data_IF_261631348187
#
_entry.id   IF_261631348187
#
_cell.length_a   1.000
_cell.length_b   1.000
_cell.length_c   1.000
_cell.angle_alpha   90.00
_cell.angle_beta   90.00
_cell.angle_gamma   90.00
#
_symmetry.space_group_name_H-M   'P 1'
#
loop_
_entity.id
_entity.type
_entity.pdbx_description
1 polymer ?
#
# COMPACT_ATOMS: atom_id res chain seq x y z
N UNK A 1 -28.10 -41.49 -13.39
CA UNK A 1 -28.44 -39.95 -13.30
C UNK A 1 -28.79 -38.90 -12.66
N UNK A 2 -29.80 -38.66 -12.53
CA UNK A 2 -30.41 -37.87 -11.57
C UNK A 2 -29.90 -37.91 -10.20
N UNK A 3 -29.40 -39.28 -9.38
CA UNK A 3 -28.75 -38.80 -8.06
C UNK A 3 -27.20 -38.29 -8.13
N UNK A 4 -26.63 -38.76 -9.22
CA UNK A 4 -25.20 -38.47 -9.28
C UNK A 4 -25.17 -36.99 -9.62
N UNK A 5 -25.92 -36.40 -10.59
CA UNK A 5 -26.52 -34.63 -11.09
C UNK A 5 -26.64 -34.30 -9.28
N UNK A 6 -27.59 -34.75 -8.22
CA UNK A 6 -27.93 -33.71 -7.87
C UNK A 6 -26.91 -33.78 -6.22
N UNK A 7 -25.93 -34.84 -6.13
CA UNK A 7 -24.94 -34.99 -5.58
C UNK A 7 -24.63 -33.66 -5.81
N UNK A 8 -23.60 -33.89 -7.06
CA UNK A 8 -22.97 -33.09 -7.44
C UNK A 8 -23.23 -31.50 -7.45
N UNK A 9 -24.60 -31.00 -7.65
CA UNK A 9 -24.93 -30.12 -7.29
C UNK A 9 -25.26 -29.68 -5.78
N UNK A 10 -25.41 -30.54 -4.83
CA UNK A 10 -25.46 -29.77 -3.46
C UNK A 10 -23.38 -29.72 -2.74
N UNK A 11 -22.82 -30.57 -3.76
CA UNK A 11 -21.70 -31.06 -3.08
C UNK A 11 -20.62 -29.11 -3.24
N UNK A 12 -21.08 -29.15 -4.89
CA UNK A 12 -20.78 -27.62 -5.34
C UNK A 12 -21.53 -26.29 -4.86
N UNK A 13 -22.68 -26.56 -4.38
CA UNK A 13 -23.47 -25.52 -3.35
C UNK A 13 -23.06 -25.09 -2.01
N UNK A 14 -22.40 -26.20 -1.43
CA UNK A 14 -21.72 -26.69 0.00
C UNK A 14 -20.09 -25.99 -0.12
N UNK A 15 -19.30 -26.33 -1.17
CA UNK A 15 -18.33 -25.61 -1.79
C UNK A 15 -18.39 -24.11 -2.19
N UNK A 16 -19.16 -23.82 -2.82
CA UNK A 16 -19.50 -22.39 -3.28
C UNK A 16 -19.86 -21.38 -1.82
N UNK A 17 -21.13 -21.81 -0.58
CA UNK A 17 -20.95 -21.70 0.06
C UNK A 17 -19.98 -20.92 0.86
N UNK A 18 -18.86 -22.10 1.23
CA UNK A 18 -17.85 -21.85 2.48
C UNK A 18 -16.50 -21.21 1.58
N UNK A 19 -16.40 -21.03 0.42
CA UNK A 19 -15.14 -20.82 -0.53
C UNK A 19 -15.55 -19.80 -1.21
N UNK A 20 -16.55 -19.16 -1.61
CA UNK A 20 -16.78 -18.72 -2.54
C UNK A 20 -16.97 -19.22 -4.12
N UNK A 21 -17.60 -17.88 -5.16
CA UNK A 21 -17.47 -18.68 -6.19
C UNK A 21 -16.54 -18.57 -7.15
N UNK A 22 -15.66 -19.27 -7.34
CA UNK A 22 -14.59 -19.60 -7.98
C UNK A 22 -15.01 -19.86 -9.59
N UNK A 23 -14.83 -18.63 -10.25
CA UNK A 23 -14.95 -18.91 -11.83
C UNK A 23 -14.03 -19.38 -12.52
N UNK A 24 -12.95 -19.09 -11.94
CA UNK A 24 -12.15 -19.56 -13.05
C UNK A 24 -11.41 -21.21 -13.70
N UNK A 25 -12.71 -21.93 -13.00
CA UNK A 25 -12.98 -23.53 -12.86
C UNK A 25 -13.70 -23.68 -14.66
N UNK A 26 -14.41 -22.93 -15.10
CA UNK A 26 -15.79 -23.07 -16.50
C UNK A 26 -15.69 -22.21 -17.11
N UNK A 27 -14.96 -22.63 -18.19
CA UNK A 27 -14.79 -22.50 -19.58
C UNK A 27 -13.46 -21.95 -19.96
N UNK A 28 -12.83 -22.61 -21.36
CA UNK A 28 -11.59 -22.32 -22.22
C UNK A 28 -11.91 -21.27 -23.15
N UNK A 29 -13.12 -20.21 -22.71
CA UNK A 29 -13.21 -18.86 -23.82
C UNK A 29 -12.56 -17.76 -22.84
N UNK A 30 -12.36 -16.98 -23.67
CA UNK A 30 -11.66 -15.47 -22.86
C UNK A 30 -13.06 -14.97 -21.88
N UNK A 31 -12.45 -14.56 -20.40
CA UNK A 31 -13.59 -14.13 -19.67
C UNK A 31 -13.68 -12.42 -19.90
N UNK A 32 -14.64 -12.03 -19.82
CA UNK A 32 -14.80 -10.89 -19.65
C UNK A 32 -14.16 -10.27 -18.25
N UNK A 33 -13.30 -8.93 -18.25
CA UNK A 33 -13.16 -8.18 -16.79
C UNK A 33 -14.15 -8.48 -15.90
N UNK A 34 -15.13 -8.07 -16.03
CA UNK A 34 -16.74 -8.27 -15.07
C UNK A 34 -16.81 -9.50 -14.44
N UNK A 35 -16.75 -10.86 -14.87
CA UNK A 35 -16.84 -12.16 -14.54
C UNK A 35 -15.83 -12.48 -13.45
N UNK A 36 -14.40 -11.77 -14.04
CA UNK A 36 -13.57 -12.13 -12.98
C UNK A 36 -13.81 -11.72 -11.61
N UNK A 37 -14.13 -10.05 -11.86
CA UNK A 37 -14.69 -8.86 -10.33
C UNK A 37 -15.63 -9.85 -9.77
N UNK A 38 -16.62 -10.58 -10.41
CA UNK A 38 -17.48 -10.98 -9.81
C UNK A 38 -17.28 -12.06 -8.74
N UNK A 39 -16.92 -12.42 -9.33
CA UNK A 39 -15.70 -14.00 -8.63
C UNK A 39 -15.39 -13.37 -7.59
N UNK A 40 -14.30 -12.17 -7.38
CA UNK A 40 -13.62 -11.50 -6.75
C UNK A 40 -14.28 -11.24 -5.73
N UNK A 41 -15.40 -10.51 -5.75
CA UNK A 41 -16.29 -10.18 -5.35
C UNK A 41 -17.36 -11.27 -3.62
N UNK A 42 -17.43 -12.20 -4.82
CA UNK A 42 -17.80 -13.49 -4.18
C UNK A 42 -17.02 -13.78 -2.99
N UNK A 43 -15.55 -14.02 -3.05
CA UNK A 43 -14.63 -14.50 -2.17
C UNK A 43 -14.62 -13.83 -1.03
N UNK A 44 -14.07 -11.94 -1.56
CA UNK A 44 -14.25 -10.86 -0.06
C UNK A 44 -15.52 -11.01 0.58
N UNK A 45 -16.82 -11.66 -0.23
CA UNK A 45 -18.10 -11.38 1.26
C UNK A 45 -17.83 -12.65 1.91
N UNK A 46 -17.50 -13.87 1.53
CA UNK A 46 -17.06 -14.91 2.20
C UNK A 46 -15.65 -14.85 3.24
N UNK A 47 -14.68 -14.11 2.83
CA UNK A 47 -13.61 -13.44 4.13
C UNK A 47 -14.37 -12.59 4.81
N UNK A 48 -14.97 -11.59 4.63
CA UNK A 48 -15.65 -10.97 5.08
C UNK A 48 -16.35 -11.58 6.76
N UNK A 49 -17.44 -12.32 6.07
CA UNK A 49 -18.00 -12.93 6.96
C UNK A 49 -17.45 -14.06 8.07
N UNK A 50 -15.98 -14.22 7.68
CA UNK A 50 -15.42 -15.22 8.36
C UNK A 50 -14.73 -14.02 9.46
N UNK A 51 -13.87 -13.30 8.98
CA UNK A 51 -13.56 -11.73 9.40
C UNK A 51 -14.11 -11.45 10.74
N UNK A 52 -15.45 -11.14 10.32
CA UNK A 52 -16.58 -10.27 11.31
C UNK A 52 -16.46 -11.47 11.96
N UNK A 53 -17.16 -12.55 11.99
CA UNK A 53 -17.05 -13.46 13.23
C UNK A 53 -15.91 -13.79 14.21
N UNK A 54 -14.47 -14.22 13.76
CA UNK A 54 -13.27 -14.19 14.46
C UNK A 54 -13.04 -12.64 15.40
N UNK A 55 -13.50 -11.66 14.92
CA UNK A 55 -13.68 -10.51 15.25
C UNK A 55 -14.24 -10.04 16.90
N UNK A 56 -15.69 -11.09 16.42
CA UNK A 56 -16.54 -10.99 17.78
C UNK A 56 -16.08 -12.15 18.62
N UNK A 57 -15.28 -12.73 18.45
CA UNK A 57 -14.66 -13.96 19.16
C UNK A 57 -13.58 -13.41 20.16
N UNK A 58 -12.91 -12.78 19.32
CA UNK A 58 -11.60 -12.01 19.92
C UNK A 58 -11.92 -10.75 20.75
N UNK A 59 -12.97 -10.55 20.21
CA UNK A 59 -13.13 -8.83 21.13
C UNK A 59 -13.85 -9.42 22.38
N UNK A 60 -14.67 -10.63 22.48
CA UNK A 60 -15.21 -11.32 23.59
C UNK A 60 -14.01 -11.87 24.59
N UNK A 61 -13.38 -12.26 24.30
CA UNK A 61 -11.87 -13.17 25.28
C UNK A 61 -11.26 -11.34 25.08
N UNK A 62 -10.84 -10.47 24.74
CA UNK A 62 -9.87 -9.53 25.24
C UNK A 62 -10.81 -8.57 25.89
N UNK A 63 -11.91 -8.39 25.71
CA UNK A 63 -12.94 -7.88 26.66
C UNK A 63 -13.24 -8.12 27.93
N UNK A 64 -13.70 -9.42 28.20
CA UNK A 64 -13.46 -10.37 29.32
C UNK A 64 -12.16 -10.49 30.14
N UNK A 65 -11.12 -10.56 29.70
CA UNK A 65 -9.82 -10.31 30.09
C UNK A 65 -9.62 -8.61 30.90
N UNK A 66 -9.59 -8.05 30.15
CA UNK A 66 -9.23 -6.51 30.06
C UNK A 66 -10.59 -5.91 31.32
N UNK A 67 -11.87 -6.64 31.41
CA UNK A 67 -12.80 -6.06 32.59
C UNK A 67 -12.41 -6.84 33.87
N UNK A 68 -11.79 -8.11 33.94
CA UNK A 68 -11.61 -8.94 35.15
C UNK A 68 -10.19 -8.01 35.47
N UNK A 69 -9.01 -7.31 34.58
CA UNK A 69 -7.80 -7.01 34.60
C UNK A 69 -8.30 -5.36 35.41
N UNK A 70 -9.01 -4.85 35.06
CA UNK A 70 -9.01 -3.51 35.37
C UNK A 70 -10.38 -2.73 35.97
N UNK A 71 -11.47 -3.97 35.65
CA UNK A 71 -12.60 -3.78 36.58
C UNK A 71 -13.67 -2.38 35.86
N UNK A 72 -13.61 -1.67 36.66
CA UNK A 72 -14.59 -0.55 36.27
C UNK A 72 -13.74 0.17 35.32
N UNK A 73 -12.60 0.54 35.40
CA UNK A 73 -11.79 1.33 34.89
C UNK A 73 -11.99 1.42 33.29
N UNK A 74 -12.59 0.07 32.70
CA UNK A 74 -12.50 -0.27 31.72
C UNK A 74 -13.87 0.09 30.49
N UNK A 75 -13.62 1.00 29.47
CA UNK A 75 -14.71 1.32 29.06
C UNK A 75 -14.91 0.25 28.01
N UNK A 76 -14.14 0.20 26.93
CA UNK A 76 -14.44 -0.82 25.77
C UNK A 76 -13.24 -1.01 25.11
N UNK A 77 -13.10 -1.99 24.65
CA UNK A 77 -12.36 -2.91 23.07
C UNK A 77 -13.08 -2.97 22.27
N UNK A 78 -12.43 -2.46 20.92
CA UNK A 78 -12.12 -2.85 19.54
C UNK A 78 -11.56 -3.97 18.91
N UNK A 79 -11.74 -4.61 18.18
CA UNK A 79 -11.22 -5.63 17.34
C UNK A 79 -11.46 -5.58 16.04
N UNK A 80 -10.38 -5.09 15.17
CA UNK A 80 -10.41 -5.19 13.86
C UNK A 80 -9.61 -5.58 13.14
N UNK A 81 -9.61 -6.83 12.31
CA UNK A 81 -9.05 -7.42 11.03
C UNK A 81 -8.91 -6.79 9.81
N UNK A 82 -9.16 -5.76 9.58
CA UNK A 82 -8.75 -5.07 8.03
C UNK A 82 -9.85 -5.63 7.20
N UNK A 83 -9.45 -4.88 5.96
CA UNK A 83 -10.38 -5.55 5.03
C UNK A 83 -9.36 -6.24 3.47
N UNK A 84 -8.31 -5.50 3.65
CA UNK A 84 -7.24 -5.94 2.57
C UNK A 84 -6.82 -7.86 2.37
N UNK A 85 -7.91 -8.04 1.84
CA UNK A 85 -7.77 -9.16 1.70
C UNK A 85 -6.63 -9.80 0.65
N UNK A 86 -5.51 -10.21 0.30
CA UNK A 86 -4.79 -10.69 -0.81
C UNK A 86 -5.62 -11.27 -1.74
N UNK A 87 -6.08 -11.15 -2.42
CA UNK A 87 -7.17 -11.98 -3.26
C UNK A 87 -6.84 -11.76 -4.56
N UNK A 88 -6.40 -10.43 -4.80
CA UNK A 88 -5.69 -9.79 -6.35
C UNK A 88 -4.43 -9.82 -6.08
N UNK A 89 -3.70 -10.46 -7.03
CA UNK A 89 -2.45 -10.10 -7.73
C UNK A 89 -1.64 -8.88 -7.91
N UNK A 90 -0.16 -9.14 -7.97
CA UNK A 90 0.28 -7.86 -8.22
C UNK A 90 0.04 -6.62 -9.73
N UNK A 91 -0.03 -8.00 -10.63
CA UNK A 91 -0.46 -7.16 -11.86
C UNK A 91 -2.24 -6.73 -12.11
N UNK A 92 -3.08 -7.18 -11.46
CA UNK A 92 -4.25 -6.98 -11.12
C UNK A 92 -4.53 -5.76 -10.74
N UNK A 93 -3.62 -5.30 -9.24
CA UNK A 93 -3.56 -4.29 -8.84
C UNK A 93 -2.67 -3.17 -9.56
N UNK A 94 -2.21 -3.66 -10.28
CA UNK A 94 -1.20 -2.37 -11.16
C UNK A 94 -2.55 -2.03 -12.06
N UNK A 95 -2.68 -3.00 -12.90
CA UNK A 95 -4.22 -2.31 -14.01
C UNK A 95 -5.44 -1.47 -12.89
N UNK A 96 -6.18 -2.13 -11.99
CA UNK A 96 -6.32 -1.27 -11.31
C UNK A 96 -6.24 0.22 -10.87
N UNK A 97 -4.85 0.49 -10.42
CA UNK A 97 -4.29 1.66 -9.92
C UNK A 97 -3.80 2.39 -11.65
N UNK A 98 -3.60 1.63 -12.82
CA UNK A 98 -3.80 2.52 -14.34
C UNK A 98 -4.86 3.26 -14.09
N UNK A 99 -6.13 2.15 -14.09
CA UNK A 99 -7.55 2.84 -14.45
C UNK A 99 -7.57 3.75 -13.33
N UNK A 100 -7.61 3.89 -12.38
CA UNK A 100 -7.90 4.56 -10.97
C UNK A 100 -6.90 6.25 -11.69
N UNK A 101 -5.99 6.32 -11.93
CA UNK A 101 -5.29 7.38 -12.35
C UNK A 101 -5.97 7.70 -13.97
N UNK A 102 -5.88 7.15 -15.14
CA UNK A 102 -6.95 7.30 -16.14
C UNK A 102 -8.34 8.22 -15.85
N UNK A 103 -8.39 7.50 -15.18
CA UNK A 103 -9.96 8.05 -14.71
C UNK A 103 -10.35 9.09 -13.07
N UNK A 104 -8.97 9.94 -13.31
CA UNK A 104 -9.01 10.92 -12.43
C UNK A 104 -9.36 10.28 -10.68
N UNK A 105 -8.85 9.39 -10.54
CA UNK A 105 -9.89 9.16 -8.93
C UNK A 105 -8.74 9.71 -8.01
N UNK A 106 -9.25 10.41 -6.81
CA UNK A 106 -8.93 11.05 -5.92
C UNK A 106 -7.50 10.28 -5.13
N UNK A 107 -6.81 11.15 -4.84
CA UNK A 107 -5.48 10.88 -4.26
C UNK A 107 -5.40 9.64 -3.36
N UNK A 108 -6.43 9.71 -2.36
CA UNK A 108 -6.30 8.38 -1.33
C UNK A 108 -7.05 7.30 -1.76
N UNK A 109 -7.71 7.90 -2.66
CA UNK A 109 -7.77 5.99 -3.22
C UNK A 109 -6.44 5.39 -4.23
N UNK A 110 -6.11 6.44 -4.56
CA UNK A 110 -4.88 5.78 -5.74
C UNK A 110 -3.67 5.95 -4.49
N UNK A 111 -3.47 6.51 -3.25
CA UNK A 111 -3.00 5.95 -2.34
C UNK A 111 -2.96 4.68 -1.55
N UNK A 112 -4.82 4.20 -1.28
CA UNK A 112 -4.84 2.89 -0.70
C UNK A 112 -4.58 1.58 -1.93
N UNK A 113 -4.59 1.69 -2.97
CA UNK A 113 -4.24 0.64 -4.26
C UNK A 113 -2.45 0.99 -4.30
N UNK A 114 -1.79 1.93 -4.12
CA UNK A 114 -0.51 1.77 -4.13
C UNK A 114 -0.04 0.89 -2.88
N UNK A 115 -0.69 0.84 -1.69
CA UNK A 115 -0.68 0.68 -0.63
C UNK A 115 -1.00 -1.20 -0.24
N UNK A 116 -1.41 -1.46 -1.37
CA UNK A 116 -2.15 -2.76 -1.45
C UNK A 116 -1.25 -3.54 -1.76
N UNK A 117 -0.42 -2.66 -3.75
CA UNK A 117 0.55 -3.09 -4.03
C UNK A 117 1.78 -3.35 -3.54
N UNK A 118 2.15 -2.90 -2.50
CA UNK A 118 3.51 -2.55 -1.52
C UNK A 118 3.19 -3.71 -0.64
N UNK A 119 2.07 -4.22 -0.17
CA UNK A 119 1.83 -5.39 0.92
C UNK A 119 1.68 -6.39 0.30
N UNK A 120 1.28 -6.59 -0.86
CA UNK A 120 0.91 -7.58 -1.51
C UNK A 120 2.26 -8.17 -2.16
N UNK A 121 2.88 -7.72 -2.33
CA UNK A 121 4.46 -7.61 -2.89
C UNK A 121 5.36 -8.33 -2.52
N UNK A 122 5.13 -7.79 -1.02
CA UNK A 122 6.30 -7.76 0.03
C UNK A 122 5.47 -8.19 1.52
N UNK A 123 4.65 -9.13 1.03
CA UNK A 123 3.81 -10.34 2.03
C UNK A 123 4.23 -10.49 3.34
N UNK A 124 5.50 -11.12 2.95
CA UNK A 124 6.15 -11.91 4.00
C UNK A 124 7.51 -11.18 4.63
N UNK A 125 7.95 -10.16 3.95
CA UNK A 125 8.93 -8.87 4.30
C UNK A 125 8.28 -7.85 5.01
N UNK A 126 8.30 -8.15 6.11
CA UNK A 126 7.77 -6.40 6.62
C UNK A 126 8.76 -5.57 6.88
N UNK A 127 10.49 -6.05 6.80
CA UNK A 127 11.20 -4.88 6.32
C UNK A 127 11.10 -4.02 4.98
N UNK A 128 10.89 -5.10 4.00
CA UNK A 128 10.57 -3.91 2.75
C UNK A 128 9.20 -3.45 2.90
N UNK A 129 8.10 -4.00 3.40
CA UNK A 129 6.73 -2.70 3.24
C UNK A 129 7.37 -1.25 4.29
N UNK A 130 7.80 -1.66 5.44
CA UNK A 130 8.28 -0.61 6.48
C UNK A 130 9.43 0.25 5.67
N UNK A 131 10.52 -0.15 4.85
CA UNK A 131 10.80 0.35 4.10
C UNK A 131 10.38 1.43 2.80
N UNK A 132 9.83 0.61 2.15
CA UNK A 132 8.82 1.64 1.18
C UNK A 132 7.95 2.14 1.78
N UNK A 133 7.23 2.38 2.84
CA UNK A 133 6.26 3.42 3.68
C UNK A 133 7.19 4.69 3.75
N UNK A 134 8.66 4.18 4.45
CA UNK A 134 9.25 5.46 4.99
C UNK A 134 9.84 6.46 3.65
N UNK A 135 10.23 5.51 2.06
CA UNK A 135 10.28 6.15 1.60
C UNK A 135 9.28 6.92 0.58
N UNK A 136 7.85 6.48 0.94
CA UNK A 136 6.92 7.40 0.65
C UNK A 136 6.46 8.64 1.13
N UNK A 137 6.77 8.24 2.55
CA UNK A 137 6.63 9.56 3.26
C UNK A 137 7.57 10.66 3.12
N UNK A 138 8.78 9.82 2.40
CA UNK A 138 9.77 11.28 2.40
C UNK A 138 9.60 11.79 1.03
N UNK A 139 8.96 11.19 0.17
CA UNK A 139 8.48 11.74 -1.35
C UNK A 139 7.43 12.59 -1.74
N UNK A 140 8.14 13.90 -1.69
CA UNK A 140 7.46 14.94 -1.88
C UNK A 140 6.23 15.31 -2.93
N UNK A 141 5.57 13.99 -3.50
CA UNK A 141 5.06 13.75 -4.78
C UNK A 141 4.51 12.08 -4.89
N UNK A 142 4.10 12.02 -3.29
CA UNK A 142 3.99 10.33 -3.84
C UNK A 142 2.89 9.79 -4.88
N UNK A 143 2.57 8.72 -5.23
CA UNK A 143 2.04 8.18 -6.44
C UNK A 143 2.23 8.92 -7.60
N UNK A 144 2.80 10.24 -7.75
CA UNK A 144 3.39 10.54 -9.02
C UNK A 144 4.11 10.35 -9.78
N UNK A 145 4.77 10.07 -10.70
CA UNK A 145 5.59 9.46 -11.71
C UNK A 145 6.31 11.06 -11.89
N UNK A 146 7.72 10.31 -12.44
CA UNK A 146 8.91 11.37 -13.03
C UNK A 146 8.10 12.45 -13.86
N UNK A 147 7.91 11.94 -15.03
CA UNK A 147 7.09 12.82 -15.63
C UNK A 147 5.79 13.50 -15.36
N UNK A 148 5.08 13.48 -14.26
CA UNK A 148 3.65 14.11 -13.52
C UNK A 148 4.86 15.07 -12.59
N UNK A 149 5.82 14.89 -12.38
CA UNK A 149 6.25 15.93 -11.57
C UNK A 149 7.30 17.04 -12.51
N UNK A 150 7.39 16.59 -13.20
CA UNK A 150 8.14 17.74 -14.09
C UNK A 150 6.66 18.25 -14.61
N UNK A 151 5.69 18.46 -14.98
CA UNK A 151 4.42 18.95 -15.46
C UNK A 151 4.33 19.85 -14.07
N UNK A 152 3.88 19.14 -13.23
CA UNK A 152 3.50 19.60 -11.89
C UNK A 152 4.66 20.89 -11.32
N UNK A 153 5.81 20.78 -11.29
CA UNK A 153 6.85 21.75 -11.45
C UNK A 153 6.62 22.97 -12.67
N UNK A 154 6.34 22.92 -14.13
CA UNK A 154 6.81 23.76 -14.69
C UNK A 154 4.98 24.52 -14.46
N UNK A 155 3.94 24.06 -13.98
CA UNK A 155 2.72 24.76 -13.45
C UNK A 155 3.01 25.24 -12.52
N UNK A 156 4.16 25.46 -11.50
CA UNK A 156 5.13 25.95 -10.25
C UNK A 156 3.92 25.14 -8.80
N UNK A 157 3.72 23.88 -9.12
CA UNK A 157 2.88 22.87 -8.54
C UNK A 157 3.94 22.59 -6.85
N UNK A 158 5.01 22.52 -7.24
CA UNK A 158 6.63 22.03 -6.64
C UNK A 158 7.67 22.67 -6.72
N UNK A 159 8.34 23.45 -5.65
CA UNK A 159 9.45 24.37 -5.59
C UNK A 159 11.12 22.76 -6.12
N UNK A 160 12.17 23.86 -6.37
CA UNK A 160 13.21 23.09 -6.92
C UNK A 160 13.62 22.10 -6.03
N UNK A 161 13.93 22.50 -4.79
CA UNK A 161 14.42 21.26 -3.68
C UNK A 161 13.75 20.11 -3.68
N UNK A 162 12.38 20.10 -3.39
CA UNK A 162 11.22 19.15 -3.54
C UNK A 162 11.41 18.19 -5.12
N UNK A 163 11.40 18.98 -5.92
CA UNK A 163 11.58 18.41 -7.46
C UNK A 163 12.96 17.54 -7.35
N UNK A 164 13.88 17.89 -6.79
CA UNK A 164 15.73 17.25 -7.04
C UNK A 164 15.23 16.63 -5.90
N UNK A 165 14.42 16.02 -4.83
CA UNK A 165 14.38 15.53 -3.99
C UNK A 165 13.59 14.04 -4.73
N UNK A 166 12.13 14.49 -5.10
CA UNK A 166 11.56 13.15 -5.77
C UNK A 166 12.43 12.95 -7.44
N UNK A 167 13.52 13.47 -7.81
CA UNK A 167 13.89 12.78 -9.12
C UNK A 167 15.13 12.19 -8.31
N UNK A 168 15.84 12.32 -7.68
CA UNK A 168 16.80 11.42 -6.88
C UNK A 168 16.72 11.15 -6.04
N UNK A 169 15.35 10.70 -5.58
CA UNK A 169 14.94 9.53 -4.26
C UNK A 169 16.23 8.48 -3.84
N UNK A 170 15.94 7.56 -4.82
CA UNK A 170 16.66 6.15 -4.89
C UNK A 170 18.51 6.82 -4.42
N UNK A 171 18.68 7.86 -5.41
CA UNK A 171 20.18 7.92 -4.51
C UNK A 171 20.25 8.29 -3.34
N UNK A 172 19.23 9.48 -2.94
CA UNK A 172 19.14 10.11 -1.65
C UNK A 172 19.32 9.26 -0.25
N UNK A 173 18.27 8.20 -0.61
CA UNK A 173 18.07 7.22 0.24
C UNK A 173 19.25 6.46 0.57
N UNK A 174 19.78 5.72 -0.88
CA UNK A 174 21.04 5.43 -1.02
C UNK A 174 22.16 5.90 -0.34
N UNK A 175 22.62 7.30 -0.61
CA UNK A 175 23.54 8.19 -0.02
C UNK A 175 23.64 8.05 1.79
N UNK A 176 22.42 8.37 1.94
CA UNK A 176 21.50 8.69 3.56
C UNK A 176 22.24 7.11 4.07
N UNK A 177 21.94 6.17 3.29
CA UNK A 177 21.94 4.36 4.47
C UNK A 177 23.86 4.52 4.30
N UNK A 178 24.58 5.07 3.35
CA UNK A 178 26.17 5.12 3.32
C UNK A 178 26.73 6.00 4.02
N UNK A 179 26.16 6.94 5.03
CA UNK A 179 26.44 8.17 5.81
C UNK A 179 25.66 7.98 7.25
N UNK A 180 24.95 7.16 7.33
CA UNK A 180 24.33 7.24 8.80
C UNK A 180 24.49 5.20 8.52
N UNK A 181 22.72 4.40 9.41
CA UNK A 181 22.62 3.20 9.23
C UNK A 181 21.38 3.20 8.08
N UNK A 182 21.08 1.73 7.99
CA UNK A 182 19.30 1.34 7.23
C UNK A 182 18.59 2.38 7.43
N UNK A 183 17.70 2.61 6.84
CA UNK A 183 16.66 4.02 7.04
C UNK A 183 15.75 3.16 7.82
N UNK A 184 15.40 1.47 7.82
CA UNK A 184 14.60 0.95 8.39
C UNK A 184 14.54 1.66 10.15
N UNK A 185 15.76 0.57 10.56
CA UNK A 185 16.51 1.02 11.51
C UNK A 185 16.66 2.47 12.53
N UNK A 186 17.51 3.66 11.50
CA UNK A 186 17.39 4.78 11.96
C UNK A 186 16.13 5.26 12.59
N UNK A 187 16.85 6.28 13.91
CA UNK A 187 15.78 6.78 14.94
C UNK A 187 14.57 6.35 15.41
N UNK A 188 15.03 4.71 15.67
CA UNK A 188 13.83 3.36 16.07
C UNK A 188 14.14 3.67 17.80
N UNK A 189 14.55 4.11 17.85
CA UNK A 189 14.48 4.75 19.46
C UNK A 189 13.83 6.19 20.03
N UNK A 190 13.30 6.67 18.62
CA UNK A 190 12.61 8.18 19.02
C UNK A 190 10.98 7.51 18.23
N UNK A 191 10.39 9.24 17.92
CA UNK A 191 8.79 9.08 17.73
C UNK A 191 9.61 8.63 15.43
N UNK A 192 8.23 8.32 15.05
CA UNK A 192 8.17 8.05 13.66
C UNK A 192 8.46 9.42 12.90
N UNK A 193 7.37 10.39 13.46
CA UNK A 193 7.26 11.43 12.68
C UNK A 193 8.95 12.51 13.22
N UNK A 194 9.64 12.38 13.74
CA UNK A 194 11.17 12.97 14.16
C UNK A 194 12.00 12.12 13.36
N UNK A 195 11.62 10.51 13.23
CA UNK A 195 12.59 10.08 12.34
C UNK A 195 12.68 10.77 10.66
N UNK A 196 11.52 10.99 10.36
CA UNK A 196 11.05 11.32 8.78
C UNK A 196 11.63 12.72 8.65
N UNK A 197 11.33 13.76 9.82
CA UNK A 197 12.31 15.12 9.76
C UNK A 197 13.37 14.94 9.69
N UNK A 198 14.33 14.19 10.10
CA UNK A 198 15.80 14.07 10.48
C UNK A 198 16.23 13.82 9.23
N UNK A 199 15.48 12.71 8.30
CA UNK A 199 15.99 11.78 7.26
C UNK A 199 15.54 13.32 6.07
N UNK A 200 14.25 14.08 5.89
CA UNK A 200 13.78 15.20 4.98
C UNK A 200 15.14 15.88 5.21
N UNK A 201 15.64 16.47 6.53
CA UNK A 201 16.35 17.39 6.41
C UNK A 201 17.75 16.99 5.73
N UNK A 202 17.90 16.21 6.00
CA UNK A 202 19.63 15.92 5.10
C UNK A 202 19.04 15.68 3.16
N UNK A 203 18.00 15.00 3.17
CA UNK A 203 17.24 15.38 1.39
C UNK A 203 17.41 16.62 1.26
N UNK A 204 17.25 17.66 2.14
CA UNK A 204 17.34 18.75 1.57
C UNK A 204 18.56 19.41 1.61
N UNK A 205 19.68 19.21 2.48
CA UNK A 205 21.00 19.10 2.58
C UNK A 205 21.67 18.76 0.88
N UNK A 206 21.24 17.67 0.84
CA UNK A 206 22.14 17.00 -0.69
C UNK A 206 21.46 17.91 -1.78
N UNK A 207 20.06 17.97 -1.61
CA UNK A 207 19.45 18.80 -3.04
C UNK A 207 19.82 20.01 -3.04
N UNK A 208 20.24 21.12 -1.86
CA UNK A 208 21.12 21.92 -1.99
C UNK A 208 22.12 21.78 -2.77
N UNK A 209 23.31 20.77 -2.32
CA UNK A 209 24.56 20.88 -2.79
C UNK A 209 24.33 20.08 -4.35
N UNK A 210 23.61 19.71 -4.76
CA UNK A 210 23.64 19.40 -6.12
C UNK A 210 23.30 20.55 -6.79
N UNK A 211 21.84 21.67 -6.46
CA UNK A 211 21.83 22.51 -7.32
C UNK A 211 23.22 23.72 -7.06
N UNK A 212 23.84 23.89 -5.85
CA UNK A 212 25.18 24.33 -5.94
C UNK A 212 26.46 23.65 -7.44
N UNK A 213 26.40 22.46 -7.15
CA UNK A 213 27.16 21.92 -8.00
C UNK A 213 26.73 22.56 -9.82
N UNK A 214 25.77 22.25 -10.10
CA UNK A 214 25.16 22.62 -11.01
C UNK A 214 25.24 24.20 -11.69
N UNK A 215 25.32 24.99 -10.21
CA UNK A 215 25.52 26.30 -10.94
C UNK A 215 27.05 27.30 -10.74
N UNK A 216 27.90 25.73 -10.44
CA UNK A 216 29.27 26.08 -10.30
C UNK A 216 30.03 25.34 -11.83
N UNK A 217 28.78 24.67 -12.74
CA UNK A 217 29.04 24.22 -14.16
C UNK A 217 28.74 24.89 -15.29
N UNK A 218 28.47 25.92 -14.63
CA UNK A 218 27.19 26.62 -15.72
C UNK A 218 28.38 28.35 -16.34
N UNK A 219 29.24 28.47 -15.32
CA UNK A 219 30.39 29.98 -15.41
C UNK A 219 30.69 29.85 -16.86
N UNK A 220 30.36 29.10 -18.01
CA UNK A 220 31.40 29.13 -18.88
C UNK A 220 30.39 30.10 -20.12
N UNK A 221 29.42 30.62 -20.08
CA UNK A 221 28.85 31.28 -20.95
C UNK A 221 28.48 32.71 -20.60
N UNK A 222 29.96 33.87 -20.98
CA UNK A 222 29.95 34.69 -20.87
C UNK A 222 30.29 35.12 -22.30
N UNK A 223 29.44 35.24 -23.17
CA UNK A 223 29.68 36.90 -24.14
C UNK A 223 28.70 36.51 -25.24
#
# INVERSE_FOLDING_TARGET
EWHVKEEARLKDRIFKAVVGVDQENRNEAPKNEDQIASGFESQISVLFRVKKNFEIIHKFADYTIAKLRYGERFEDCDIDYGTNFFLKDVEELQEELKLAKESGAGAAIVEAINDNIVNTKYRDDKNSILRADIINQLDPLPNYSILDAIEIKKNGGVDEINFIIKSSLTSFVNRFERENIDIVKFGSLGTFSRKIEEIRKKFIEYAKEQTNEIIREEPGITR
#
